data_IF_565932287933
#
_entry.id   IF_565932287933
#
_cell.length_a   1.000
_cell.length_b   1.000
_cell.length_c   1.000
_cell.angle_alpha   90.00
_cell.angle_beta   90.00
_cell.angle_gamma   90.00
#
_symmetry.space_group_name_H-M   'P 1'
#
loop_
_entity.id
_entity.type
_entity.pdbx_description
1 polymer ?
#
# COMPACT_ATOMS: atom_id res chain seq x y z
N UNK A 1 -25.88 16.96 -1.74
CA UNK A 1 -26.04 17.31 -2.83
C UNK A 1 -24.35 16.01 -2.83
N UNK A 2 -24.42 15.06 -3.51
CA UNK A 2 -22.91 14.21 -3.61
C UNK A 2 -22.11 14.92 -3.64
N UNK A 3 -20.93 14.65 -3.33
CA UNK A 3 -19.36 15.57 -3.48
C UNK A 3 -18.50 14.65 -3.31
N UNK A 4 -18.30 14.46 -5.05
CA UNK A 4 -16.75 13.46 -5.79
C UNK A 4 -15.65 14.10 -5.12
N UNK A 5 -15.13 13.32 -4.39
CA UNK A 5 -13.07 13.85 -4.26
C UNK A 5 -12.47 12.76 -4.93
N UNK A 6 -11.51 13.17 -5.46
CA UNK A 6 -10.05 12.53 -6.01
C UNK A 6 -8.42 13.09 -5.25
N UNK A 7 -8.08 12.10 -4.60
CA UNK A 7 -6.98 12.16 -3.70
C UNK A 7 -5.81 11.72 -4.53
N UNK A 8 -5.00 13.26 -4.41
CA UNK A 8 -4.00 12.97 -5.87
C UNK A 8 -2.31 13.03 -4.32
N UNK A 9 -1.89 12.04 -4.43
CA UNK A 9 -0.56 12.49 -3.90
C UNK A 9 1.08 12.26 -4.78
N UNK A 10 1.86 13.21 -5.12
CA UNK A 10 2.84 13.56 -5.83
C UNK A 10 4.30 13.71 -4.81
N UNK A 11 5.28 13.92 -6.12
CA UNK A 11 6.47 14.15 -5.24
C UNK A 11 6.43 15.67 -5.13
N UNK A 12 5.33 16.45 -5.36
CA UNK A 12 5.36 18.00 -5.16
C UNK A 12 4.47 18.02 -3.99
N UNK A 13 3.63 17.04 -3.42
CA UNK A 13 3.00 17.26 -1.97
C UNK A 13 1.35 16.79 -2.61
N UNK A 14 0.68 16.84 -1.92
CA UNK A 14 -0.97 16.49 -1.75
C UNK A 14 -2.04 17.07 -2.72
N UNK A 15 -2.79 17.05 -3.04
CA UNK A 15 -3.88 17.74 -4.01
C UNK A 15 -5.05 16.78 -3.76
N UNK A 16 -6.05 18.21 -3.60
CA UNK A 16 -7.61 17.50 -3.21
C UNK A 16 -8.52 18.00 -4.72
N UNK A 17 -8.92 17.50 -5.76
CA UNK A 17 -9.74 17.53 -6.31
C UNK A 17 -11.21 17.16 -6.30
N UNK A 18 -12.15 18.36 -5.78
CA UNK A 18 -13.26 17.97 -5.70
C UNK A 18 -14.62 18.56 -6.50
N UNK A 19 -15.29 17.75 -6.82
CA UNK A 19 -16.63 18.12 -7.75
C UNK A 19 -18.05 17.94 -7.01
N UNK A 20 -19.54 18.48 -8.01
CA UNK A 20 -20.46 17.42 -7.25
C UNK A 20 -20.60 16.39 -8.28
N UNK A 21 -21.53 15.66 -8.20
CA UNK A 21 -22.06 14.49 -8.88
C UNK A 21 -21.95 14.44 -10.08
N UNK A 22 -22.24 16.00 -10.69
CA UNK A 22 -21.94 15.26 -12.16
C UNK A 22 -20.48 15.54 -12.98
N UNK A 23 -19.40 15.91 -12.17
CA UNK A 23 -18.36 15.63 -12.12
C UNK A 23 -17.62 16.83 -13.14
N UNK A 24 -18.24 17.65 -13.88
CA UNK A 24 -18.02 18.83 -14.54
C UNK A 24 -16.86 19.53 -14.34
N UNK A 25 -17.07 19.95 -13.57
CA UNK A 25 -16.38 21.05 -12.60
C UNK A 25 -15.38 20.94 -11.22
N UNK A 26 -14.26 21.03 -11.49
CA UNK A 26 -13.37 20.19 -10.38
C UNK A 26 -12.93 21.57 -9.96
N UNK A 27 -12.73 21.70 -8.52
CA UNK A 27 -12.07 22.90 -7.70
C UNK A 27 -10.83 21.57 -7.00
N UNK A 28 -9.63 22.62 -6.83
CA UNK A 28 -8.18 22.00 -6.62
C UNK A 28 -7.82 22.42 -5.50
N UNK A 29 -7.40 22.08 -4.52
CA UNK A 29 -6.62 22.22 -3.58
C UNK A 29 -5.48 21.88 -3.09
N UNK A 30 -4.20 22.90 -2.76
CA UNK A 30 -3.21 21.70 -2.93
C UNK A 30 -2.20 23.21 -3.67
N UNK A 31 -0.92 22.66 -3.90
CA UNK A 31 -0.71 21.85 -2.82
C UNK A 31 -0.36 21.72 -1.47
N UNK A 32 -0.91 20.74 -0.50
CA UNK A 32 -0.46 20.57 0.58
C UNK A 32 0.53 20.01 0.97
N UNK A 33 1.29 19.80 1.50
CA UNK A 33 3.11 19.89 2.21
C UNK A 33 3.97 19.83 0.88
N UNK A 34 3.98 21.14 0.73
CA UNK A 34 4.88 21.67 -0.60
C UNK A 34 6.04 21.10 -0.39
N UNK A 35 6.56 20.62 -1.36
CA UNK A 35 8.50 19.86 -1.25
C UNK A 35 8.09 18.34 -0.98
N UNK A 36 7.32 17.83 -0.28
CA UNK A 36 7.43 16.51 0.42
C UNK A 36 6.72 15.31 -0.81
N UNK A 37 6.96 14.23 -0.88
CA UNK A 37 6.91 13.40 -1.66
C UNK A 37 5.74 12.65 -0.69
N UNK A 38 4.64 12.65 -1.03
CA UNK A 38 3.36 11.74 -0.84
C UNK A 38 3.21 10.97 -1.84
N UNK A 39 3.75 9.76 -0.78
CA UNK A 39 3.64 8.18 -1.20
C UNK A 39 1.78 7.70 -1.18
N UNK A 40 1.53 8.11 -0.73
CA UNK A 40 -0.18 7.50 -0.27
C UNK A 40 -1.19 8.53 0.31
N UNK A 41 -2.48 9.09 -0.17
CA UNK A 41 -3.14 9.57 0.12
C UNK A 41 -4.86 9.03 0.47
N UNK A 42 -5.18 8.67 1.72
CA UNK A 42 -6.53 7.93 1.87
C UNK A 42 -7.69 8.41 2.64
N UNK A 43 -8.72 8.53 2.23
CA UNK A 43 -10.16 8.80 2.81
C UNK A 43 -9.69 7.25 3.82
N UNK A 44 -11.01 7.94 4.85
CA UNK A 44 -11.77 6.64 5.98
C UNK A 44 -13.10 6.53 5.28
N UNK A 45 -13.37 5.23 5.29
CA UNK A 45 -15.28 5.13 4.77
C UNK A 45 -15.52 5.24 6.00
N UNK A 46 -15.67 4.89 7.56
CA UNK A 46 -15.94 5.10 7.98
C UNK A 46 -16.33 6.66 8.89
N UNK A 47 -15.48 7.66 8.19
CA UNK A 47 -15.56 8.94 8.33
C UNK A 47 -15.02 9.74 7.40
N UNK A 48 -15.89 10.37 6.77
CA UNK A 48 -16.17 10.72 4.87
C UNK A 48 -15.31 11.83 5.45
N UNK A 49 -14.55 12.74 6.50
CA UNK A 49 -14.09 13.73 7.03
C UNK A 49 -12.75 13.53 7.36
N UNK A 50 -12.09 12.20 7.41
CA UNK A 50 -11.19 11.76 7.81
C UNK A 50 -9.83 11.47 6.38
N UNK A 51 -8.98 11.90 6.43
CA UNK A 51 -8.04 11.29 5.40
C UNK A 51 -6.59 11.39 6.45
N UNK A 52 -6.00 10.61 5.51
CA UNK A 52 -4.83 10.29 5.87
C UNK A 52 -3.59 10.79 4.62
N UNK A 53 -2.34 11.44 4.91
CA UNK A 53 -1.03 11.50 3.89
C UNK A 53 -0.35 10.64 4.54
N UNK A 54 0.38 9.86 3.83
CA UNK A 54 1.92 9.37 3.94
C UNK A 54 2.98 10.28 3.44
N UNK A 55 3.72 11.26 4.16
CA UNK A 55 4.41 12.32 3.89
C UNK A 55 6.12 11.90 3.81
N UNK A 56 6.73 11.61 3.24
CA UNK A 56 8.33 11.27 2.97
C UNK A 56 9.27 12.35 2.50
N UNK A 57 10.57 12.10 3.39
CA UNK A 57 11.46 13.19 3.03
C UNK A 57 13.10 11.98 3.34
N UNK A 58 13.83 12.35 2.62
CA UNK A 58 15.20 11.95 2.81
C UNK A 58 15.82 12.70 3.47
N UNK A 59 15.69 13.54 3.87
CA UNK A 59 15.97 14.39 5.60
C UNK A 59 15.42 14.67 6.46
N UNK A 60 13.80 14.20 6.93
CA UNK A 60 13.22 14.06 7.45
C UNK A 60 12.69 13.37 7.77
N UNK A 61 12.87 12.00 7.22
CA UNK A 61 11.73 10.23 7.66
C UNK A 61 10.52 10.59 6.83
N UNK A 62 9.71 10.04 7.75
CA UNK A 62 8.77 9.34 7.34
C UNK A 62 7.35 10.17 8.68
N UNK A 63 6.36 10.68 7.73
CA UNK A 63 5.52 11.46 8.97
C UNK A 63 4.14 10.88 8.31
N UNK A 64 3.41 10.31 9.07
CA UNK A 64 1.55 10.39 8.42
C UNK A 64 1.02 11.21 9.47
N UNK A 65 0.56 12.00 8.17
CA UNK A 65 -0.34 13.36 8.28
C UNK A 65 -2.29 12.89 8.58
N UNK A 66 -2.43 13.64 9.42
CA UNK A 66 -4.26 13.35 9.24
C UNK A 66 -5.06 14.39 9.37
N UNK A 67 -5.93 14.60 8.79
CA UNK A 67 -7.20 15.59 8.58
C UNK A 67 -8.55 15.11 9.01
N UNK A 68 -8.87 15.65 9.62
CA UNK A 68 -10.42 15.63 10.46
C UNK A 68 -11.39 16.40 10.11
N UNK A 69 -11.32 17.34 8.69
CA UNK A 69 -12.38 18.14 8.12
C UNK A 69 -11.96 18.33 6.52
N UNK A 70 -11.82 16.99 6.16
CA UNK A 70 -11.80 16.39 4.85
C UNK A 70 -10.65 17.74 3.92
N UNK A 71 -9.63 17.69 4.19
CA UNK A 71 -8.29 18.02 4.09
C UNK A 71 -7.91 19.91 4.17
N UNK A 72 -8.80 20.11 4.95
CA UNK A 72 -8.59 22.02 4.98
C UNK A 72 -7.43 21.89 5.84
N UNK A 73 -7.55 21.24 6.98
CA UNK A 73 -6.30 21.75 7.93
C UNK A 73 -5.49 19.94 8.36
N UNK A 74 -4.71 20.23 8.47
CA UNK A 74 -3.99 18.76 9.19
C UNK A 74 -3.20 18.96 10.28
N UNK A 75 -2.89 17.58 10.86
CA UNK A 75 -2.25 17.59 12.48
C UNK A 75 -1.22 16.23 12.09
N UNK A 76 -0.26 16.36 13.00
CA UNK A 76 0.30 15.06 12.91
C UNK A 76 -0.22 13.92 14.41
N UNK A 77 -0.91 12.72 14.11
CA UNK A 77 -1.15 12.21 15.54
C UNK A 77 -0.11 12.10 16.23
N UNK A 78 0.00 12.27 17.91
CA UNK A 78 0.32 11.51 18.14
C UNK A 78 1.74 12.74 18.81
N UNK A 79 2.10 13.90 18.00
CA UNK A 79 3.02 14.76 18.35
C UNK A 79 2.66 15.73 18.96
N UNK A 80 3.07 16.29 19.58
CA UNK A 80 3.18 17.76 20.26
C UNK A 80 3.77 18.41 19.23
N UNK A 81 2.90 20.19 19.17
CA UNK A 81 3.75 21.25 18.27
C UNK A 81 5.22 21.20 18.20
N UNK A 82 5.19 21.39 20.27
CA UNK A 82 7.11 21.64 20.15
C UNK A 82 7.84 20.26 19.83
N UNK A 83 7.57 19.40 19.80
CA UNK A 83 7.77 18.04 18.80
C UNK A 83 8.08 17.81 17.79
N UNK A 84 6.90 18.67 16.91
CA UNK A 84 7.48 18.95 15.57
C UNK A 84 8.44 20.45 14.71
N UNK A 85 8.57 20.84 16.35
CA UNK A 85 9.70 21.77 15.78
C UNK A 85 11.02 21.63 15.94
N UNK A 86 11.96 21.65 14.88
CA UNK A 86 13.16 21.08 14.74
C UNK A 86 14.21 22.13 14.85
N UNK A 87 15.39 22.25 15.16
CA UNK A 87 16.57 23.69 15.43
C UNK A 87 15.89 24.76 13.76
N UNK A 88 15.50 25.46 14.28
CA UNK A 88 15.22 26.68 13.72
C UNK A 88 14.27 26.82 13.03
N UNK A 89 12.94 26.17 13.74
CA UNK A 89 11.66 26.16 13.29
C UNK A 89 11.22 24.88 12.06
N UNK A 90 12.63 24.38 11.69
CA UNK A 90 12.12 23.06 10.65
C UNK A 90 11.19 21.43 11.18
N UNK A 91 10.21 21.18 10.65
CA UNK A 91 9.91 20.39 11.14
C UNK A 91 10.98 18.93 11.51
N UNK A 92 10.74 18.08 12.60
CA UNK A 92 11.24 17.09 12.73
C UNK A 92 10.64 15.80 11.92
N UNK A 93 11.39 14.82 11.48
CA UNK A 93 10.99 14.02 11.24
C UNK A 93 10.01 12.40 11.47
N UNK A 94 10.81 12.33 12.67
CA UNK A 94 9.91 11.48 13.42
C UNK A 94 8.94 11.42 14.08
N UNK A 95 7.52 12.28 13.79
CA UNK A 95 6.38 12.01 14.64
C UNK A 95 5.78 11.25 15.17
N UNK A 96 5.39 10.01 14.47
CA UNK A 96 4.76 9.21 14.58
C UNK A 96 5.19 8.31 14.94
N UNK A 97 4.46 7.60 16.03
CA UNK A 97 5.70 6.19 16.89
C UNK A 97 4.73 4.94 16.26
N UNK A 98 6.03 4.39 15.76
CA UNK A 98 5.99 3.32 15.17
C UNK A 98 6.95 2.20 15.97
N UNK A 99 5.73 1.23 16.46
CA UNK A 99 6.58 0.31 17.31
C UNK A 99 7.18 -1.24 16.47
N UNK A 100 8.40 -1.85 16.15
CA UNK A 100 8.39 -3.20 15.96
C UNK A 100 8.19 -4.00 17.50
N UNK A 101 7.72 -5.43 16.72
CA UNK A 101 7.26 -6.34 17.57
C UNK A 101 8.62 -7.24 17.81
N UNK A 102 9.36 -7.05 19.09
CA UNK A 102 10.48 -8.14 18.87
C UNK A 102 11.50 -7.55 18.21
N UNK A 103 12.59 -8.80 18.28
CA UNK A 103 14.04 -8.28 17.25
C UNK A 103 13.34 -8.06 15.95
N UNK A 104 14.27 -7.04 15.04
CA UNK A 104 13.84 -6.62 13.73
C UNK A 104 14.30 -7.67 12.57
N UNK A 105 16.29 -7.81 13.30
CA UNK A 105 16.19 -8.93 12.35
C UNK A 105 17.32 -8.33 11.11
N UNK A 106 17.21 -9.26 10.01
CA UNK A 106 18.14 -8.99 8.86
C UNK A 106 17.05 -9.52 7.62
N UNK A 107 17.20 -8.98 6.60
CA UNK A 107 16.55 -9.66 5.42
C UNK A 107 17.59 -9.81 4.10
N UNK A 108 17.76 -10.75 3.00
CA UNK A 108 18.17 -11.08 1.84
C UNK A 108 17.97 -9.56 1.17
N UNK A 109 19.40 -8.87 0.68
CA UNK A 109 19.16 -8.51 -0.78
C UNK A 109 19.14 -9.14 -2.48
N UNK A 110 19.06 -8.24 -3.17
CA UNK A 110 19.03 -8.89 -4.42
C UNK A 110 20.56 -9.11 -4.93
N UNK A 111 20.87 -8.96 -4.30
CA UNK A 111 22.72 -9.17 -4.67
C UNK A 111 23.47 -10.40 -3.61
N UNK A 112 22.06 -11.02 -2.88
CA UNK A 112 22.25 -12.42 -2.14
C UNK A 112 22.90 -12.27 -0.16
N UNK A 113 23.47 -10.39 -0.53
CA UNK A 113 23.59 -9.68 1.10
C UNK A 113 22.64 -9.60 1.92
N UNK A 114 23.39 -9.26 2.86
CA UNK A 114 22.06 -9.23 4.06
C UNK A 114 22.10 -7.95 5.03
N UNK A 115 21.21 -7.24 4.57
CA UNK A 115 20.81 -5.63 5.26
C UNK A 115 19.73 -5.86 6.41
N UNK A 116 20.39 -5.09 7.24
CA UNK A 116 19.47 -4.65 8.47
C UNK A 116 17.85 -4.86 8.18
N UNK A 117 17.01 -5.02 8.66
CA UNK A 117 15.74 -4.59 8.80
C UNK A 117 15.25 -3.47 8.74
N UNK A 118 14.78 -1.76 8.69
CA UNK A 118 14.97 -0.90 8.06
C UNK A 118 13.68 -0.01 7.69
N UNK A 119 12.93 1.11 8.41
CA UNK A 119 11.89 1.25 8.57
C UNK A 119 12.21 2.77 7.77
N UNK A 120 11.61 2.31 6.77
CA UNK A 120 12.22 3.65 5.42
C UNK A 120 11.35 4.64 5.35
N UNK A 121 9.79 3.93 4.67
CA UNK A 121 8.72 5.07 4.42
C UNK A 121 7.60 3.83 4.55
N UNK A 122 6.29 4.58 4.32
CA UNK A 122 4.89 4.11 4.65
C UNK A 122 4.37 3.92 2.71
N UNK A 123 3.94 2.89 2.07
CA UNK A 123 3.77 2.73 1.26
C UNK A 123 2.23 3.03 1.10
N UNK A 124 1.75 2.17 1.76
CA UNK A 124 0.39 1.76 1.94
C UNK A 124 -0.47 2.45 3.30
N UNK A 125 -1.57 3.45 3.31
CA UNK A 125 -2.46 3.59 4.14
C UNK A 125 -3.32 3.23 3.61
N UNK A 126 -4.16 2.15 4.95
CA UNK A 126 -5.73 1.69 4.77
C UNK A 126 -6.68 1.74 6.35
N UNK A 127 -7.39 3.14 6.16
CA UNK A 127 -8.28 2.74 7.44
C UNK A 127 -9.35 1.81 7.51
N UNK A 128 -9.81 1.58 8.59
CA UNK A 128 -11.11 0.68 8.47
C UNK A 128 -12.23 1.00 7.80
N UNK A 129 -12.51 0.12 7.80
CA UNK A 129 -14.33 0.56 6.77
C UNK A 129 -14.90 0.59 8.16
N UNK A 130 -15.08 0.22 8.84
CA UNK A 130 -16.00 0.25 10.57
C UNK A 130 -15.52 1.28 11.62
N UNK A 131 -14.62 1.84 11.56
CA UNK A 131 -13.87 2.31 13.13
C UNK A 131 -12.42 3.24 12.66
N UNK A 132 -13.12 4.69 12.73
CA UNK A 132 -12.60 5.92 12.22
C UNK A 132 -11.19 5.89 12.65
N UNK A 133 -10.65 5.55 14.03
CA UNK A 133 -9.78 5.29 14.42
C UNK A 133 -8.49 3.80 14.70
N UNK A 134 -9.10 2.80 13.85
CA UNK A 134 -8.40 1.75 13.09
C UNK A 134 -7.78 2.17 11.73
N UNK A 135 -6.61 2.09 11.46
CA UNK A 135 -6.54 1.92 10.08
C UNK A 135 -4.81 1.06 10.17
N UNK A 136 -3.84 0.58 8.91
CA UNK A 136 -3.34 -0.22 8.86
C UNK A 136 -2.21 0.68 7.42
N UNK A 137 -1.09 0.37 8.00
CA UNK A 137 0.27 0.90 7.54
C UNK A 137 0.76 -0.11 7.03
N UNK A 138 1.30 0.00 5.46
CA UNK A 138 2.09 -0.83 5.15
C UNK A 138 4.11 0.03 4.63
N UNK A 139 4.57 -0.72 5.76
CA UNK A 139 6.03 -0.34 5.17
C UNK A 139 7.05 -0.81 4.34
N UNK A 140 8.21 -0.07 3.99
CA UNK A 140 9.20 -0.29 3.45
C UNK A 140 10.30 -0.61 4.76
N UNK A 141 11.04 -1.25 4.94
CA UNK A 141 11.00 -2.72 4.39
C UNK A 141 9.99 -3.50 5.20
N UNK A 142 9.33 -4.16 3.82
CA UNK A 142 7.99 -4.78 4.00
C UNK A 142 7.80 -5.37 5.76
N UNK A 143 6.66 -3.92 6.32
CA UNK A 143 6.12 -4.44 7.12
C UNK A 143 4.33 -4.07 7.17
N UNK A 144 3.52 -4.43 8.32
CA UNK A 144 2.49 -3.98 8.42
C UNK A 144 2.28 -3.36 9.94
N UNK A 145 1.69 -2.48 9.97
CA UNK A 145 1.33 -1.63 10.93
C UNK A 145 0.34 -1.43 11.31
N UNK A 146 -0.69 -1.29 12.60
CA UNK A 146 -1.62 -0.99 12.76
C UNK A 146 -1.86 0.08 13.97
N UNK A 147 -2.80 1.19 14.05
CA UNK A 147 -3.14 1.90 14.65
C UNK A 147 -4.73 1.85 15.39
N UNK A 148 -5.31 1.94 16.48
CA UNK A 148 -6.44 1.81 17.04
C UNK A 148 -6.71 3.13 18.01
N UNK A 149 -6.33 4.39 17.85
CA UNK A 149 -5.77 5.57 18.12
C UNK A 149 -5.92 6.56 17.42
N UNK A 150 -6.27 6.56 16.03
CA UNK A 150 -6.32 7.46 15.00
C UNK A 150 -4.77 8.05 14.93
N UNK A 151 -3.91 6.76 14.54
CA UNK A 151 -2.15 7.33 14.73
C UNK A 151 -1.36 7.51 15.42
N UNK A 152 -1.86 8.22 16.13
CA UNK A 152 -1.24 8.44 17.39
C UNK A 152 -0.08 7.14 17.67
N UNK A 153 -0.04 6.28 17.45
CA UNK A 153 0.94 4.87 17.80
C UNK A 153 0.59 3.99 16.85
N UNK A 154 1.36 3.49 16.24
CA UNK A 154 1.39 2.30 15.44
C UNK A 154 2.22 1.12 15.90
N UNK A 155 1.59 0.10 16.33
CA UNK A 155 2.30 -1.36 16.40
C UNK A 155 2.33 -1.98 15.34
N UNK A 156 2.92 -2.88 15.18
CA UNK A 156 3.53 -3.46 14.36
C UNK A 156 2.70 -5.08 14.52
N UNK A 157 2.06 -5.73 13.47
CA UNK A 157 1.58 -7.07 12.97
C UNK A 157 2.66 -8.15 12.63
N UNK A 158 3.83 -8.56 13.41
CA UNK A 158 4.74 -8.89 13.21
C UNK A 158 4.72 -10.54 12.65
N UNK A 159 3.77 -11.18 12.77
CA UNK A 159 3.30 -12.31 12.14
C UNK A 159 3.49 -12.39 10.57
N UNK A 160 2.73 -11.12 9.78
CA UNK A 160 3.63 -10.90 7.99
C UNK A 160 4.98 -11.34 8.34
N UNK A 161 5.91 -10.48 9.07
CA UNK A 161 7.38 -10.66 8.66
C UNK A 161 7.90 -12.19 9.47
N UNK A 162 6.95 -12.33 10.49
CA UNK A 162 7.07 -13.81 10.44
C UNK A 162 7.22 -15.25 10.07
N UNK A 163 6.54 -14.79 8.57
CA UNK A 163 6.12 -15.71 7.65
C UNK A 163 6.74 -15.47 5.94
N UNK A 164 8.15 -16.91 6.76
CA UNK A 164 8.92 -16.66 5.88
C UNK A 164 9.60 -15.49 5.16
N UNK A 165 9.97 -14.65 5.82
CA UNK A 165 10.70 -13.48 5.56
C UNK A 165 11.74 -13.47 5.05
N UNK A 166 12.46 -14.40 5.66
CA UNK A 166 14.16 -15.30 5.30
C UNK A 166 14.37 -15.52 4.01
N UNK A 167 13.39 -15.98 3.29
CA UNK A 167 13.09 -16.45 1.82
C UNK A 167 12.52 -15.00 0.64
N UNK A 168 12.32 -13.68 1.70
CA UNK A 168 11.91 -12.52 0.65
C UNK A 168 13.30 -12.06 -0.48
N UNK A 169 13.13 -11.62 -0.97
CA UNK A 169 14.66 -11.07 -2.02
C UNK A 169 13.64 -10.33 -3.03
N UNK A 170 13.87 -8.80 -2.25
CA UNK A 170 13.48 -7.32 -2.85
C UNK A 170 14.64 -7.78 -4.04
N UNK A 171 13.49 -6.87 -5.07
CA UNK A 171 14.19 -6.67 -6.25
C UNK A 171 14.91 -5.23 -6.31
N UNK A 172 15.73 -4.47 -7.19
CA UNK A 172 16.38 -3.16 -7.32
C UNK A 172 15.12 -2.12 -6.78
N UNK A 173 13.73 -2.18 -6.59
CA UNK A 173 12.98 -1.52 -6.19
C UNK A 173 12.69 -1.71 -4.85
N UNK A 174 13.33 -1.99 -3.99
CA UNK A 174 13.37 -2.40 -2.20
C UNK A 174 11.94 -3.57 -2.21
N UNK A 175 11.96 -3.29 -0.93
CA UNK A 175 10.79 -4.59 -0.68
C UNK A 175 9.46 -3.57 0.32
N UNK A 176 8.51 -3.49 -0.27
CA UNK A 176 7.67 -2.04 0.29
C UNK A 176 5.88 -2.90 0.31
N UNK A 177 5.42 -3.43 1.62
CA UNK A 177 3.89 -3.46 1.61
C UNK A 177 3.16 -2.55 1.18
N UNK A 178 3.20 -1.81 0.03
CA UNK A 178 2.11 -1.40 -1.11
C UNK A 178 0.58 -1.37 -1.54
N UNK A 179 0.22 -3.04 -1.04
CA UNK A 179 -0.74 -2.65 -1.28
C UNK A 179 -1.73 -3.84 0.20
N UNK A 180 -2.78 -2.99 1.23
CA UNK A 180 -3.46 -3.48 1.91
C UNK A 180 -5.02 -3.60 1.27
N UNK A 181 -5.51 -4.47 1.66
CA UNK A 181 -7.09 -5.14 1.55
C UNK A 181 -7.89 -5.49 2.74
N UNK A 182 -9.17 -4.78 2.98
CA UNK A 182 -9.34 -5.39 4.48
C UNK A 182 -11.04 -5.80 3.41
N UNK A 183 -11.54 -7.24 3.78
CA UNK A 183 -12.44 -7.90 3.43
C UNK A 183 -13.61 -7.31 4.43
N UNK A 184 -14.89 -6.88 3.36
CA UNK A 184 -16.25 -5.65 3.98
C UNK A 184 -16.86 -6.69 4.95
N UNK A 185 -16.67 -8.25 4.36
CA UNK A 185 -17.44 -9.49 5.47
C UNK A 185 -16.91 -9.73 6.15
N UNK A 186 -15.71 -9.55 6.47
CA UNK A 186 -14.75 -10.14 7.64
C UNK A 186 -13.57 -9.46 8.24
N UNK A 187 -13.60 -8.61 9.12
CA UNK A 187 -13.11 -7.67 9.61
C UNK A 187 -11.50 -8.20 10.00
N UNK A 188 -11.35 -9.24 10.30
CA UNK A 188 -10.25 -10.17 10.78
C UNK A 188 -9.40 -10.77 9.06
N UNK A 189 -9.82 -10.23 8.31
CA UNK A 189 -9.47 -11.08 6.95
C UNK A 189 -8.80 -9.91 6.24
N UNK A 190 -7.42 -9.84 6.12
CA UNK A 190 -6.94 -8.33 5.54
C UNK A 190 -6.00 -9.79 4.22
N UNK A 191 -5.74 -8.88 3.08
CA UNK A 191 -4.61 -9.33 2.40
C UNK A 191 -3.45 -8.42 1.83
N UNK A 192 -2.67 -8.92 2.00
CA UNK A 192 -1.05 -7.95 1.66
C UNK A 192 -0.83 -8.06 0.20
N UNK A 193 0.13 -7.20 -0.17
CA UNK A 193 0.66 -7.62 -1.81
C UNK A 193 2.06 -6.94 -0.85
N UNK A 194 3.21 -7.31 -2.12
CA UNK A 194 4.45 -6.93 -0.97
C UNK A 194 5.76 -7.18 -2.71
N UNK A 195 6.60 -5.47 -2.78
CA UNK A 195 7.35 -6.32 -3.88
C UNK A 195 8.15 -7.03 -3.39
N UNK A 196 8.57 -8.22 -4.53
CA UNK A 196 9.42 -8.91 -4.08
C UNK A 196 9.10 -10.04 -3.03
N UNK A 197 8.19 -10.19 -2.50
CA UNK A 197 7.40 -10.95 -0.99
C UNK A 197 6.62 -11.90 -1.16
N UNK A 198 5.78 -11.61 -2.56
CA UNK A 198 4.31 -11.93 -2.70
C UNK A 198 3.01 -11.58 -2.11
N UNK A 199 2.71 -12.13 -1.89
CA UNK A 199 0.75 -11.82 -1.74
C UNK A 199 1.01 -12.73 -0.79
N UNK A 200 0.20 -12.15 0.23
CA UNK A 200 -0.59 -13.28 1.41
C UNK A 200 -1.83 -12.67 2.32
N UNK A 201 -2.42 -13.47 2.87
CA UNK A 201 -3.84 -13.40 3.76
C UNK A 201 -3.84 -13.71 5.03
N UNK A 202 -4.53 -12.77 6.08
CA UNK A 202 -4.37 -13.50 7.41
C UNK A 202 -6.09 -13.57 7.31
N UNK A 203 -6.64 -14.35 8.23
CA UNK A 203 -7.67 -14.54 8.84
C UNK A 203 -8.38 -14.15 10.54
N UNK A 204 -7.10 -13.86 10.68
CA UNK A 204 -6.92 -14.10 12.24
C UNK A 204 -6.65 -12.39 12.81
N UNK A 205 -6.82 -11.32 12.29
CA UNK A 205 -6.47 -9.80 12.07
C UNK A 205 -4.69 -9.47 12.12
N UNK A 206 -4.25 -10.12 11.50
CA UNK A 206 -3.28 -9.88 11.23
C UNK A 206 -1.84 -10.76 12.48
N UNK A 207 -2.74 -11.79 13.45
CA UNK A 207 -1.83 -12.54 14.22
C UNK A 207 -0.76 -13.60 13.27
N UNK A 208 -1.38 -14.09 12.40
CA UNK A 208 -0.97 -15.08 11.66
C UNK A 208 -0.83 -14.95 10.05
N UNK A 209 -0.18 -15.33 9.20
CA UNK A 209 -0.28 -14.74 7.93
C UNK A 209 -0.06 -16.41 6.95
N UNK A 210 -0.49 -16.62 5.69
CA UNK A 210 -0.42 -17.28 5.06
C UNK A 210 0.34 -16.42 3.97
N UNK A 211 0.94 -17.31 2.67
CA UNK A 211 1.40 -17.08 1.37
C UNK A 211 0.06 -17.46 0.87
N UNK A 212 -0.33 -16.87 -0.45
CA UNK A 212 -1.47 -16.85 -0.98
C UNK A 212 -1.18 -16.87 -2.55
N UNK A 213 -0.07 -18.05 -3.00
CA UNK A 213 1.13 -17.23 -3.94
C UNK A 213 0.44 -18.68 -5.18
N UNK A 214 -0.08 -19.60 -4.78
CA UNK A 214 -0.41 -20.60 -5.72
C UNK A 214 -1.01 -20.54 -7.17
N UNK A 215 -0.15 -20.78 -7.96
CA UNK A 215 -0.83 -20.33 -9.41
C UNK A 215 0.18 -19.12 -9.98
N UNK A 216 1.41 -18.70 -9.20
CA UNK A 216 1.79 -17.63 -9.63
C UNK A 216 2.72 -18.50 -10.32
N UNK A 217 3.64 -17.60 -11.14
CA UNK A 217 4.85 -18.29 -11.62
C UNK A 217 5.57 -16.96 -11.93
N UNK A 218 7.02 -17.03 -11.83
CA UNK A 218 8.38 -16.04 -12.31
C UNK A 218 9.39 -16.49 -12.72
N UNK A 219 9.32 -17.08 -13.59
CA UNK A 219 10.35 -18.07 -14.59
C UNK A 219 11.64 -17.24 -14.42
N UNK A 220 11.05 -15.50 -14.89
CA UNK A 220 12.80 -14.55 -15.08
C UNK A 220 12.89 -13.92 -13.54
N UNK A 221 12.43 -14.14 -12.52
CA UNK A 221 12.40 -13.57 -11.29
C UNK A 221 12.80 -13.89 -10.35
N UNK A 222 12.73 -15.47 -10.35
CA UNK A 222 13.10 -16.76 -9.26
C UNK A 222 13.55 -18.28 -9.71
N UNK A 223 14.73 -18.12 -9.07
CA UNK A 223 14.87 -19.81 -9.20
C UNK A 223 14.55 -20.81 -9.52
N UNK A 224 13.02 -20.56 -8.91
CA UNK A 224 12.29 -21.81 -8.65
C UNK A 224 10.54 -21.06 -9.25
N UNK A 225 10.62 -20.78 -10.08
CA UNK A 225 9.12 -19.91 -10.89
C UNK A 225 7.98 -20.50 -9.84
N UNK A 226 7.67 -21.32 -9.31
CA UNK A 226 6.78 -21.83 -8.15
C UNK A 226 6.95 -21.95 -7.00
N UNK A 227 7.82 -20.73 -6.87
CA UNK A 227 8.28 -20.62 -5.24
C UNK A 227 7.05 -20.39 -4.45
N UNK A 228 6.63 -20.88 -3.27
CA UNK A 228 5.98 -20.01 -2.17
C UNK A 228 5.73 -18.54 -2.12
N UNK A 229 6.58 -18.17 -1.86
CA UNK A 229 7.20 -16.80 -1.64
C UNK A 229 8.26 -15.81 -2.71
N UNK A 230 8.57 -14.74 -2.58
CA UNK A 230 9.28 -13.65 -3.41
C UNK A 230 8.74 -13.40 -4.72
N UNK A 231 7.41 -13.94 -5.12
CA UNK A 231 7.25 -12.96 -6.31
C UNK A 231 6.97 -11.63 -6.16
N UNK A 232 7.26 -11.16 -7.68
CA UNK A 232 6.70 -9.57 -7.34
C UNK A 232 5.98 -9.32 -8.01
N UNK A 233 4.71 -8.86 -6.56
CA UNK A 233 3.57 -8.54 -6.91
C UNK A 233 3.07 -6.66 -7.07
N UNK A 234 2.88 -6.46 -7.86
CA UNK A 234 2.61 -4.60 -7.87
C UNK A 234 1.35 -4.49 -7.88
N UNK A 235 0.13 -4.98 -7.54
CA UNK A 235 -0.91 -4.69 -6.97
C UNK A 235 -1.97 -5.76 -6.43
N UNK A 236 -2.51 -6.10 -5.66
CA UNK A 236 -3.92 -6.58 -5.91
C UNK A 236 -5.23 -5.42 -5.44
N UNK A 237 -6.48 -6.03 -5.96
CA UNK A 237 -7.21 -5.37 -5.81
C UNK A 237 -8.81 -6.12 -5.24
N UNK A 238 -9.89 -6.02 -5.25
CA UNK A 238 -11.26 -6.83 -4.87
C UNK A 238 -12.33 -6.06 -4.64
N UNK A 239 -13.94 -6.01 -5.27
CA UNK A 239 -14.42 -5.23 -5.54
C UNK A 239 -15.82 -5.88 -4.07
N UNK A 240 -15.88 -4.55 -3.30
CA UNK A 240 -16.45 -5.19 -2.34
C UNK A 240 -17.69 -5.89 -1.79
N UNK A 241 -18.37 -6.23 -3.35
CA UNK A 241 -19.27 -6.74 -3.29
C UNK A 241 -19.17 -8.29 -3.62
N UNK A 242 -18.18 -8.80 -3.80
CA UNK A 242 -17.15 -10.40 -3.74
C UNK A 242 -15.92 -10.17 -3.30
N UNK A 243 -15.88 -10.31 -1.86
CA UNK A 243 -14.65 -10.15 -1.17
C UNK A 243 -13.91 -11.46 -1.74
N UNK A 244 -14.30 -12.38 -1.60
CA UNK A 244 -13.35 -13.97 -2.10
C UNK A 244 -12.75 -13.59 -4.13
N UNK A 245 -13.17 -12.56 -4.71
CA UNK A 245 -12.97 -12.54 -5.69
C UNK A 245 -11.76 -11.88 -5.62
N UNK A 246 -10.24 -11.85 -5.87
CA UNK A 246 -9.78 -10.37 -6.34
C UNK A 246 -8.50 -10.65 -7.51
N UNK A 247 -8.40 -9.82 -7.99
CA UNK A 247 -7.18 -9.50 -9.05
C UNK A 247 -5.93 -8.85 -8.97
N UNK A 248 -4.81 -9.28 -9.37
CA UNK A 248 -3.25 -9.02 -9.66
C UNK A 248 -3.06 -8.23 -10.81
N UNK A 249 -2.41 -7.26 -10.81
CA UNK A 249 -0.82 -7.02 -11.35
C UNK A 249 0.09 -7.85 -10.91
N UNK A 250 0.57 -8.67 -11.78
CA UNK A 250 2.14 -9.08 -11.01
C UNK A 250 2.96 -8.70 -11.94
N UNK A 251 4.43 -9.17 -11.76
CA UNK A 251 5.65 -8.11 -12.45
C UNK A 251 5.26 -7.77 -14.10
N UNK A 252 5.16 -9.54 -14.30
CA UNK A 252 4.79 -10.07 -16.09
C UNK A 252 3.18 -10.55 -15.32
N UNK A 253 2.06 -10.83 -15.98
CA UNK A 253 0.50 -11.33 -16.15
C UNK A 253 -0.29 -10.31 -15.61
N UNK A 254 -1.82 -10.66 -15.43
CA UNK A 254 -2.63 -10.24 -14.57
C UNK A 254 -3.50 -11.45 -14.51
N UNK A 255 -3.58 -11.58 -13.04
CA UNK A 255 -4.43 -12.90 -12.46
C UNK A 255 -5.48 -12.43 -12.06
N UNK A 256 -6.32 -13.31 -11.98
CA UNK A 256 -7.19 -13.40 -10.92
C UNK A 256 -7.59 -14.45 -9.89
N UNK A 257 -8.34 -14.53 -9.14
CA UNK A 257 -8.59 -16.02 -8.11
C UNK A 257 -10.03 -15.89 -7.50
N UNK A 258 -10.91 -16.41 -7.48
CA UNK A 258 -12.56 -16.51 -7.10
C UNK A 258 -12.66 -17.54 -5.84
N UNK A 259 -11.49 -17.75 -4.82
CA UNK A 259 -11.32 -18.66 -3.96
C UNK A 259 -10.46 -17.85 -2.57
N UNK A 260 -10.68 -16.40 -2.94
CA UNK A 260 -9.92 -15.73 -1.50
C UNK A 260 -8.39 -16.11 -2.05
N UNK A 261 -8.10 -15.87 -2.81
CA UNK A 261 -5.90 -16.18 -2.99
C UNK A 261 -6.28 -17.82 -3.03
N UNK A 262 -6.76 -18.72 -2.93
CA UNK A 262 -6.31 -20.44 -2.74
C UNK A 262 -5.92 -20.41 -3.97
N UNK A 263 -6.12 -20.13 -4.94
CA UNK A 263 -5.46 -20.54 -6.44
C UNK A 263 -5.64 -19.23 -7.04
N UNK A 264 -4.55 -19.13 -8.22
CA UNK A 264 -4.60 -17.72 -9.16
C UNK A 264 -4.92 -18.04 -10.20
N UNK A 265 -5.27 -17.87 -11.25
CA UNK A 265 -5.23 -18.33 -12.49
C UNK A 265 -5.18 -16.92 -13.69
N UNK A 266 -4.35 -17.05 -14.57
CA UNK A 266 -4.00 -15.80 -15.48
C UNK A 266 -4.93 -15.42 -16.34
N UNK A 267 -5.12 -14.52 -16.46
CA UNK A 267 -6.29 -13.57 -17.27
C UNK A 267 -5.90 -12.43 -18.53
N UNK A 268 -4.58 -11.89 -18.41
CA UNK A 268 -3.82 -11.48 -19.33
C UNK A 268 -4.60 -10.97 -20.67
N UNK A 269 -5.02 -12.29 -21.12
CA UNK A 269 -5.71 -12.17 -22.64
C UNK A 269 -4.93 -11.65 -23.39
N UNK A 270 -5.85 -10.66 -24.20
CA UNK A 270 -5.10 -10.09 -25.55
C UNK A 270 -4.19 -8.69 -25.00
N UNK A 271 -4.04 -8.40 -23.78
CA UNK A 271 -3.36 -7.25 -23.81
C UNK A 271 -1.86 -7.42 -24.38
N UNK A 272 -1.52 -5.94 -24.60
CA UNK A 272 -0.51 -5.93 -25.82
C UNK A 272 1.17 -6.02 -24.87
N UNK A 273 0.91 -6.14 -23.84
CA UNK A 273 2.02 -6.63 -22.75
C UNK A 273 1.40 -6.55 -21.44
N UNK A 274 1.55 -7.65 -20.69
CA UNK A 274 1.33 -7.91 -19.51
C UNK A 274 1.89 -7.57 -18.15
N UNK A 275 2.92 -6.62 -18.56
CA UNK A 275 3.91 -6.03 -17.61
C UNK A 275 2.94 -4.53 -17.02
N UNK A 276 2.51 -3.97 -16.30
CA UNK A 276 2.10 -3.07 -15.39
C UNK A 276 2.37 -2.90 -13.85
N UNK A 277 1.71 -1.84 -13.02
CA UNK A 277 1.86 -1.43 -12.05
C UNK A 277 0.22 -1.65 -11.48
N UNK A 278 -0.51 -0.78 -12.04
CA UNK A 278 -2.16 -0.28 -12.02
C UNK A 278 -2.80 -1.49 -12.09
N UNK A 279 -4.04 -2.01 -11.03
CA UNK A 279 -4.76 -2.57 -11.27
C UNK A 279 -5.98 -2.17 -10.38
N UNK A 280 -7.31 -2.14 -11.02
CA UNK A 280 -8.31 -1.68 -10.04
C UNK A 280 -9.76 -2.18 -10.96
N UNK A 281 -10.52 -2.39 -9.81
CA UNK A 281 -11.70 -3.12 -10.43
C UNK A 281 -12.98 -1.56 -10.69
N UNK A 282 -13.85 -1.87 -11.62
CA UNK A 282 -15.35 -1.01 -11.57
C UNK A 282 -15.63 -1.64 -10.57
N UNK A 283 -16.25 0.42 -10.50
CA UNK A 283 -17.09 0.35 -9.25
C UNK A 283 -18.39 -0.56 -8.96
N UNK A 284 -18.93 -0.07 -10.01
CA UNK A 284 -20.85 -1.53 -9.96
C UNK A 284 -20.44 -2.43 -11.18
N UNK A 285 -19.50 -2.72 -11.48
CA UNK A 285 -19.73 -4.07 -12.54
C UNK A 285 -18.04 -4.70 -12.23
N UNK A 286 -18.22 -5.78 -10.78
CA UNK A 286 -16.97 -6.84 -10.37
C UNK A 286 -16.61 -7.63 -11.17
N UNK A 287 -16.84 -7.71 -12.40
CA UNK A 287 -16.13 -8.70 -13.34
C UNK A 287 -15.37 -7.87 -14.40
N UNK A 288 -15.33 -6.50 -13.96
CA UNK A 288 -14.69 -5.38 -15.02
C UNK A 288 -13.33 -4.87 -14.66
N UNK A 289 -12.51 -5.50 -15.02
CA UNK A 289 -10.93 -4.38 -14.69
C UNK A 289 -10.50 -3.44 -15.42
N UNK A 290 -9.62 -2.32 -14.73
CA UNK A 290 -8.83 -1.57 -15.53
C UNK A 290 -7.24 -1.82 -15.60
N UNK A 291 -6.08 -1.99 -16.26
CA UNK A 291 -4.91 -2.23 -16.23
C UNK A 291 -4.95 -1.17 -16.74
N UNK A 292 -3.15 -0.57 -16.92
CA UNK A 292 -1.93 0.14 -17.99
C UNK A 292 -0.80 -1.08 -17.80
N UNK A 293 -1.22 -1.40 -19.06
CA UNK A 293 -0.16 -2.02 -19.87
C UNK A 293 1.25 -1.41 -20.32
N UNK A 294 2.41 -1.41 -20.26
CA UNK A 294 3.62 -0.67 -19.82
C UNK A 294 4.36 -1.19 -20.92
N UNK A 295 4.68 -0.73 -22.13
CA UNK A 295 5.73 -1.35 -23.24
C UNK A 295 6.70 -0.50 -23.21
N UNK A 296 7.87 -1.53 -23.36
CA UNK A 296 9.26 -0.83 -22.96
C UNK A 296 9.72 -0.04 -24.70
N UNK A 297 10.10 1.06 -24.49
CA UNK A 297 10.67 1.64 -25.26
C UNK A 297 11.77 1.69 -25.85
N UNK A 298 11.98 1.25 -27.45
CA UNK A 298 12.73 1.09 -27.69
C UNK A 298 14.39 0.15 -27.43
N UNK A 299 13.79 -0.69 -26.76
CA UNK A 299 14.85 -1.84 -26.35
C UNK A 299 16.48 -0.82 -25.12
N UNK A 300 15.82 -0.15 -24.89
CA UNK A 300 16.47 0.47 -23.72
C UNK A 300 16.34 0.76 -21.75
N UNK A 301 15.54 -0.06 -22.12
CA UNK A 301 14.81 -0.47 -20.67
C UNK A 301 14.21 1.15 -19.54
N UNK A 302 13.68 1.84 -21.02
CA UNK A 302 12.39 2.68 -20.69
C UNK A 302 11.38 2.39 -21.02
N UNK A 303 10.47 2.48 -20.18
CA UNK A 303 8.82 2.44 -19.68
C UNK A 303 7.94 3.31 -20.34
N UNK A 304 6.78 3.43 -21.63
CA UNK A 304 5.57 4.18 -21.70
C UNK A 304 4.11 3.99 -21.16
#
# INVERSE_FOLDING_TARGET
MSQVRVLVGTKKGAFILTADGKRKNWKISGPHFAGWEIYHLKGSAADPHRIYASQTSGWFGQIIQRSDDGGRTWNTPGSSPDELKGPEGMPRGESNKFVYEGEVGKHLWYDGTQHPWEFKRIWHIEPSLTDPDTAYAGAEDAAIFKTTNGGKTWKELSGLRKTKSHLWQPGAGGMGVHTILLDPKNEKRIYVAISAGGCFRTDDGGKTWKPITRGLKSPYELPDPDAEVGHCVHRITLHPSRPDVLFMQKHWDVLRTDNAGEQWNEVSGNLPTDFGFPIDVHAHEPETIFVVPMVPLNGNGAWS
#
